data_IF_852309108597
#
_entry.id   IF_852309108597
#
_cell.length_a   1.000
_cell.length_b   1.000
_cell.length_c   1.000
_cell.angle_alpha   90.00
_cell.angle_beta   90.00
_cell.angle_gamma   90.00
#
_symmetry.space_group_name_H-M   'P 1'
#
loop_
_entity.id
_entity.type
_entity.pdbx_description
1 polymer ?
#
# COMPACT_ATOMS: atom_id res chain seq x y z
N UNK A 1 -35.49 2.04 -22.59
CA UNK A 1 -33.94 1.93 -21.08
C UNK A 1 -34.06 1.11 -20.43
N UNK A 2 -33.34 0.20 -20.70
CA UNK A 2 -33.31 -1.10 -20.25
C UNK A 2 -32.08 -0.30 -18.93
N UNK A 3 -32.39 -1.11 -17.74
CA UNK A 3 -31.49 -0.70 -17.00
C UNK A 3 -30.67 -2.24 -16.49
N UNK A 4 -29.32 -2.13 -16.67
CA UNK A 4 -28.18 -3.03 -17.00
C UNK A 4 -28.34 -3.42 -15.42
N UNK A 5 -28.78 -4.94 -15.86
CA UNK A 5 -28.17 -5.44 -14.34
C UNK A 5 -27.01 -5.12 -13.78
N UNK A 6 -26.45 -4.76 -12.22
CA UNK A 6 -25.53 -4.89 -11.56
C UNK A 6 -24.56 -6.02 -12.28
N UNK A 7 -23.24 -5.69 -12.74
CA UNK A 7 -22.18 -6.90 -12.69
C UNK A 7 -21.91 -7.23 -11.40
N UNK A 8 -22.19 -8.22 -11.16
CA UNK A 8 -21.46 -9.31 -10.50
C UNK A 8 -20.57 -8.88 -10.33
N UNK A 9 -19.94 -8.15 -8.89
CA UNK A 9 -18.66 -7.79 -8.04
C UNK A 9 -17.70 -9.08 -8.23
N UNK A 10 -16.84 -8.75 -8.55
CA UNK A 10 -15.59 -9.94 -8.97
C UNK A 10 -15.55 -9.99 -7.02
N UNK A 11 -14.49 -11.23 -7.08
CA UNK A 11 -13.76 -11.63 -5.96
C UNK A 11 -13.57 -10.61 -5.08
N UNK A 12 -13.76 -10.30 -3.78
CA UNK A 12 -13.18 -9.44 -3.23
C UNK A 12 -11.80 -9.27 -2.92
N UNK A 13 -11.36 -8.33 -2.35
CA UNK A 13 -9.71 -8.20 -2.13
C UNK A 13 -9.14 -9.79 -1.46
N UNK A 14 -9.96 -9.04 0.12
CA UNK A 14 -10.17 -10.10 1.59
C UNK A 14 -10.00 -12.08 0.62
N UNK A 15 -10.90 -12.05 -0.21
CA UNK A 15 -11.02 -13.36 -0.54
C UNK A 15 -9.66 -13.91 -1.64
N UNK A 16 -9.58 -12.61 -2.56
CA UNK A 16 -8.10 -12.88 -3.24
C UNK A 16 -7.26 -13.10 -2.74
N UNK A 17 -6.83 -12.48 -1.57
CA UNK A 17 -5.53 -12.17 -0.34
C UNK A 17 -5.43 -13.28 0.20
N UNK A 18 -6.55 -13.71 0.86
CA UNK A 18 -6.41 -14.86 1.54
C UNK A 18 -6.51 -15.98 1.04
N UNK A 19 -6.35 -16.74 -0.31
CA UNK A 19 -6.20 -17.65 -1.18
C UNK A 19 -4.98 -17.64 -1.90
N UNK A 20 -4.41 -16.14 -2.32
CA UNK A 20 -3.07 -15.99 -2.92
C UNK A 20 -1.99 -16.55 -1.73
N UNK A 21 -2.10 -15.81 -0.14
CA UNK A 21 -1.55 -15.94 0.88
C UNK A 21 0.08 -15.68 0.62
N UNK A 22 0.91 -17.37 0.83
CA UNK A 22 2.12 -17.09 1.22
C UNK A 22 2.83 -16.82 -0.18
N UNK A 23 2.55 -17.11 -1.06
CA UNK A 23 2.50 -17.55 -2.57
C UNK A 23 2.67 -15.68 -3.62
N UNK A 24 2.14 -14.93 -2.57
CA UNK A 24 2.61 -13.59 -3.15
C UNK A 24 4.26 -13.14 -2.73
N UNK A 25 4.09 -13.66 -1.62
CA UNK A 25 5.75 -13.24 -1.44
C UNK A 25 7.10 -13.88 -1.91
N UNK A 26 6.52 -15.12 -2.79
CA UNK A 26 7.30 -15.81 -3.69
C UNK A 26 7.64 -14.63 -5.24
N UNK A 27 6.46 -14.44 -5.39
CA UNK A 27 6.75 -13.39 -6.47
C UNK A 27 7.16 -12.13 -5.95
N UNK A 28 6.44 -11.45 -5.19
CA UNK A 28 6.99 -9.61 -5.16
C UNK A 28 7.80 -9.64 -4.16
N UNK A 29 8.81 -10.69 -3.45
CA UNK A 29 9.85 -10.60 -2.38
C UNK A 29 10.74 -9.85 -2.69
N UNK A 30 11.35 -8.81 -2.27
CA UNK A 30 12.61 -7.87 -2.51
C UNK A 30 12.03 -7.02 -3.82
N UNK A 31 11.57 -6.86 -4.21
CA UNK A 31 11.05 -5.65 -5.22
C UNK A 31 12.33 -4.23 -4.91
N UNK A 32 13.01 -4.16 -5.98
CA UNK A 32 14.09 -3.14 -5.23
C UNK A 32 13.87 -1.56 -5.26
N UNK A 33 12.57 -0.96 -5.86
CA UNK A 33 12.15 -0.06 -5.81
C UNK A 33 11.44 0.21 -4.58
N UNK A 34 11.14 -1.20 -3.50
CA UNK A 34 10.58 -1.09 -2.44
C UNK A 34 11.10 -1.42 -1.08
N UNK A 35 12.33 -2.01 -1.24
CA UNK A 35 13.46 -2.08 -0.36
C UNK A 35 14.42 -0.67 -0.67
N UNK A 36 14.48 -0.01 -1.79
CA UNK A 36 15.17 1.48 -1.94
C UNK A 36 14.31 2.66 -0.75
N UNK A 37 13.21 2.42 -0.88
CA UNK A 37 12.04 3.39 -0.60
C UNK A 37 12.22 3.14 1.47
N UNK A 38 12.11 2.06 1.60
CA UNK A 38 12.51 1.63 3.09
C UNK A 38 14.14 1.72 3.54
N UNK A 39 14.90 1.63 2.41
CA UNK A 39 16.12 2.69 3.33
C UNK A 39 15.95 4.06 3.31
N UNK A 40 15.90 4.50 2.25
CA UNK A 40 15.12 5.91 2.48
C UNK A 40 14.58 6.53 3.68
N UNK A 41 13.56 5.35 4.49
CA UNK A 41 12.57 6.02 4.68
C UNK A 41 13.13 5.77 6.35
N UNK A 42 13.80 4.38 6.45
CA UNK A 42 14.76 4.12 7.99
C UNK A 42 15.84 5.11 8.12
N UNK A 43 16.58 5.72 7.32
CA UNK A 43 17.53 6.31 7.52
C UNK A 43 16.88 7.66 8.10
N UNK A 44 15.92 8.09 8.12
CA UNK A 44 15.30 9.61 8.31
C UNK A 44 14.45 9.02 9.81
N UNK A 45 13.82 8.01 10.46
CA UNK A 45 13.10 7.83 11.11
C UNK A 45 13.82 7.10 12.69
N UNK A 46 13.31 7.99 13.81
CA UNK A 46 13.94 8.20 15.02
C UNK A 46 13.97 6.60 15.32
N UNK A 47 14.67 5.84 16.37
CA UNK A 47 14.07 4.77 17.03
C UNK A 47 12.94 5.15 17.99
N UNK A 48 12.21 3.94 17.77
CA UNK A 48 10.50 4.26 18.59
C UNK A 48 9.58 4.90 17.58
N UNK A 49 9.63 5.29 16.64
CA UNK A 49 9.03 6.16 15.51
C UNK A 49 7.90 5.35 14.83
N UNK A 50 6.72 5.90 15.65
CA UNK A 50 5.67 4.62 15.14
C UNK A 50 5.14 5.02 13.80
N UNK A 51 4.49 3.80 13.04
CA UNK A 51 4.89 3.43 11.36
C UNK A 51 3.58 2.51 11.33
N UNK A 52 2.60 3.20 10.26
CA UNK A 52 1.62 2.50 9.87
C UNK A 52 1.87 1.83 8.27
N UNK A 53 1.72 0.54 8.63
CA UNK A 53 2.07 -0.32 6.91
C UNK A 53 0.68 -0.30 6.36
N UNK A 54 -0.50 -0.17 4.98
CA UNK A 54 -1.24 0.02 4.58
C UNK A 54 -1.79 -0.76 4.04
N UNK A 55 -2.14 -2.33 4.03
CA UNK A 55 -2.21 -3.24 2.78
C UNK A 55 -0.57 -4.29 3.16
N UNK A 56 -0.40 -4.37 4.58
CA UNK A 56 1.01 -5.24 4.96
C UNK A 56 1.31 -6.54 4.57
N UNK A 57 0.09 -6.81 4.27
CA UNK A 57 0.44 -8.56 3.88
C UNK A 57 0.86 -9.42 4.48
N UNK A 58 1.74 -10.11 4.35
CA UNK A 58 2.86 -11.31 5.36
C UNK A 58 3.63 -10.19 6.49
N UNK A 59 3.50 -8.83 6.38
CA UNK A 59 4.22 -8.25 7.08
C UNK A 59 5.62 -8.30 6.45
N UNK A 60 6.26 -8.82 5.13
CA UNK A 60 7.44 -8.50 4.08
C UNK A 60 7.09 -8.05 3.09
N UNK A 61 8.33 -7.09 2.46
CA UNK A 61 9.44 -7.09 3.36
C UNK A 61 9.20 -5.59 4.48
N UNK A 62 7.91 -4.77 4.64
CA UNK A 62 8.03 -3.55 4.95
C UNK A 62 7.89 -3.36 6.45
N UNK A 63 6.77 -4.32 6.85
CA UNK A 63 7.02 -4.10 8.49
C UNK A 63 8.01 -4.60 9.34
N UNK A 64 8.83 -5.81 8.18
CA UNK A 64 10.07 -6.50 8.88
C UNK A 64 11.35 -5.24 8.58
N UNK A 65 11.11 -4.90 7.99
CA UNK A 65 12.92 -4.06 7.63
C UNK A 65 12.74 -2.76 9.13
N UNK A 66 11.41 -2.29 8.84
CA UNK A 66 10.68 -0.81 9.91
C UNK A 66 11.10 -1.50 11.23
N UNK A 67 10.77 -2.75 11.52
CA UNK A 67 10.69 -2.90 13.34
C UNK A 67 12.59 -3.58 13.26
N UNK A 68 12.58 -4.21 12.48
CA UNK A 68 14.09 -4.30 12.83
C UNK A 68 14.96 -2.75 12.72
N UNK A 69 14.74 -1.65 12.23
CA UNK A 69 15.24 -0.50 12.29
C UNK A 69 14.84 0.49 13.46
N UNK A 70 13.93 -0.68 14.09
CA UNK A 70 13.76 0.08 15.41
C UNK A 70 12.26 0.88 15.57
N UNK A 71 11.63 0.57 14.92
CA UNK A 71 9.89 1.42 14.90
C UNK A 71 8.88 0.94 15.49
N UNK A 72 7.90 1.34 16.03
CA UNK A 72 6.77 0.60 16.67
C UNK A 72 6.19 0.99 15.49
N UNK A 73 5.80 -0.50 14.47
CA UNK A 73 5.08 -0.74 13.60
C UNK A 73 4.02 -1.41 13.59
N UNK A 74 2.78 -0.90 13.05
CA UNK A 74 1.49 -1.19 13.19
C UNK A 74 0.94 -1.17 11.76
N UNK A 75 1.04 -2.66 10.73
CA UNK A 75 0.39 -2.96 10.07
C UNK A 75 -1.17 -3.12 9.69
N UNK A 76 -1.90 -2.92 8.63
CA UNK A 76 -3.18 -3.23 8.73
C UNK A 76 -3.20 -4.06 7.23
N UNK A 77 -4.35 -4.74 7.09
CA UNK A 77 -4.55 -5.53 5.87
C UNK A 77 -6.08 -5.79 6.20
N UNK A 78 -6.87 -6.16 4.90
CA UNK A 78 -8.36 -6.78 4.92
C UNK A 78 -8.46 -8.08 4.80
N UNK A 79 -7.59 -9.10 4.13
CA UNK A 79 -7.20 -10.36 4.68
C UNK A 79 -6.84 -10.94 5.91
N UNK A 80 -7.54 -11.53 6.28
CA UNK A 80 -7.78 -11.89 7.94
C UNK A 80 -6.30 -12.97 7.88
N UNK A 81 -6.30 -13.97 6.51
CA UNK A 81 -5.16 -14.62 6.42
C UNK A 81 -3.87 -14.04 6.68
N UNK A 82 -3.64 -12.81 5.31
CA UNK A 82 -2.26 -12.41 5.85
C UNK A 82 -1.59 -11.73 7.23
N UNK A 83 -2.76 -11.15 7.75
CA UNK A 83 -2.67 -10.63 9.29
C UNK A 83 -2.06 -11.72 9.94
N UNK A 84 -2.77 -12.65 10.04
CA UNK A 84 -2.33 -13.70 10.58
C UNK A 84 -0.34 -14.25 10.88
N UNK A 85 -0.35 -14.26 9.07
CA UNK A 85 0.83 -14.46 8.28
C UNK A 85 1.61 -13.82 8.81
N UNK A 86 1.55 -12.25 8.89
CA UNK A 86 2.17 -11.33 9.33
C UNK A 86 2.77 -11.43 10.74
N UNK A 87 1.91 -11.53 12.07
CA UNK A 87 1.41 -11.55 12.88
C UNK A 87 2.45 -13.30 13.72
N UNK A 88 2.67 -13.89 12.37
CA UNK A 88 3.74 -15.05 12.63
C UNK A 88 5.60 -14.96 12.00
N UNK A 89 5.21 -14.13 11.11
CA UNK A 89 6.82 -13.32 10.80
C UNK A 89 7.70 -12.55 11.13
N UNK A 90 6.54 -11.43 11.85
CA UNK A 90 7.21 -10.34 12.19
C UNK A 90 6.41 -10.12 13.53
N UNK A 91 7.07 -11.15 14.12
CA UNK A 91 6.13 -10.76 15.99
C UNK A 91 6.43 -9.35 16.47
N UNK A 92 7.41 -8.96 16.10
CA UNK A 92 7.80 -7.07 16.81
C UNK A 92 6.76 -6.21 16.41
N UNK A 93 6.42 -6.38 15.33
CA UNK A 93 5.15 -5.33 14.79
C UNK A 93 3.62 -5.92 15.32
N UNK A 94 2.69 -4.85 15.68
CA UNK A 94 1.10 -5.17 15.81
C UNK A 94 0.33 -5.21 14.36
N UNK A 95 -0.34 -6.49 14.45
CA UNK A 95 -1.24 -6.45 12.80
C UNK A 95 -2.53 -6.18 13.18
N UNK A 96 -3.32 -6.05 12.26
CA UNK A 96 -4.96 -5.55 12.49
C UNK A 96 -5.46 -5.90 11.07
N UNK A 97 -6.38 -6.56 11.06
CA UNK A 97 -7.83 -6.73 9.99
C UNK A 97 -8.45 -5.46 9.91
N UNK A 98 -7.54 -4.83 9.14
CA UNK A 98 -8.71 -3.46 8.80
C UNK A 98 -9.14 -3.12 7.30
N UNK A 99 -10.01 -2.24 6.48
CA UNK A 99 -9.79 -1.67 5.86
C UNK A 99 -9.58 -0.15 5.73
N UNK A 100 -8.38 0.08 4.82
CA UNK A 100 -8.14 1.39 4.77
C UNK A 100 -9.71 2.53 4.90
N UNK A 101 -10.19 2.12 4.42
CA UNK A 101 -11.60 2.86 3.88
C UNK A 101 -12.07 3.42 5.11
N UNK A 102 -12.56 2.68 5.72
CA UNK A 102 -12.92 2.77 7.03
C UNK A 102 -12.00 2.58 8.69
N UNK A 103 -10.45 2.43 8.27
CA UNK A 103 -9.88 2.68 9.47
C UNK A 103 -9.78 3.90 9.92
N UNK A 104 -9.48 3.83 11.24
CA UNK A 104 -9.00 5.18 11.92
C UNK A 104 -8.44 5.02 13.17
N UNK A 105 -7.11 5.63 13.27
CA UNK A 105 -6.33 4.93 14.39
C UNK A 105 -6.69 5.51 15.36
N UNK A 106 -6.45 4.99 16.45
CA UNK A 106 -6.50 5.08 18.12
C UNK A 106 -5.83 6.34 18.35
N UNK A 107 -5.08 6.87 18.40
CA UNK A 107 -4.59 8.18 18.21
C UNK A 107 -3.91 8.64 17.70
N UNK A 108 -3.57 9.93 17.78
CA UNK A 108 -2.41 10.93 16.81
C UNK A 108 -1.83 10.52 15.71
N UNK A 109 -0.89 11.05 14.82
CA UNK A 109 -0.40 11.11 13.48
C UNK A 109 0.78 9.82 13.95
N UNK A 110 1.16 9.39 12.81
CA UNK A 110 2.32 8.49 12.73
C UNK A 110 3.25 9.64 12.06
N UNK A 111 4.56 8.96 12.40
CA UNK A 111 6.04 9.45 12.26
C UNK A 111 5.81 8.73 10.37
N UNK A 112 5.85 8.17 10.18
CA UNK A 112 5.31 7.62 8.74
C UNK A 112 4.39 6.50 8.33
N UNK A 113 3.68 6.82 7.20
CA UNK A 113 2.63 5.87 6.92
C UNK A 113 2.80 5.42 5.41
N UNK A 114 3.35 3.89 5.55
CA UNK A 114 3.36 2.96 4.06
C UNK A 114 2.65 3.07 3.63
N UNK A 115 2.31 2.52 2.17
CA UNK A 115 1.61 1.61 1.14
C UNK A 115 1.71 1.71 -0.19
N UNK A 116 2.35 0.00 0.21
CA UNK A 116 3.10 -0.68 -1.35
C UNK A 116 2.01 -1.30 -1.89
N UNK A 117 1.55 -1.02 -2.91
CA UNK A 117 0.43 -1.96 -4.54
C UNK A 117 -0.61 -2.33 -3.66
N UNK A 118 -1.56 -1.69 -2.01
CA UNK A 118 -2.33 -2.03 -1.81
C UNK A 118 -4.04 -2.10 -2.46
N UNK A 119 -3.44 -0.44 -3.34
CA UNK A 119 -4.75 0.08 -3.82
C UNK A 119 -5.52 -0.32 -5.28
N UNK A 120 -5.11 -1.36 -5.92
CA UNK A 120 -4.99 -1.38 -6.68
C UNK A 120 -6.53 -2.16 -7.15
N UNK A 121 -7.21 -2.68 -6.15
CA UNK A 121 -8.33 -3.62 -6.31
C UNK A 121 -9.52 -2.57 -5.93
N UNK A 122 -9.56 -1.48 -5.79
CA UNK A 122 -10.33 -0.02 -4.98
C UNK A 122 -10.43 0.53 -6.58
N UNK A 123 -11.46 1.27 -6.97
CA UNK A 123 -11.89 2.18 -8.06
C UNK A 123 -10.78 3.37 -7.63
N UNK A 124 -10.91 3.89 -8.71
CA UNK A 124 -9.67 5.30 -8.50
C UNK A 124 -10.35 6.46 -7.99
N UNK A 125 -11.59 6.41 -7.41
CA UNK A 125 -12.95 7.45 -6.50
C UNK A 125 -11.93 6.45 -5.10
N UNK A 126 -12.32 5.45 -4.84
CA UNK A 126 -11.19 4.78 -3.83
C UNK A 126 -10.17 5.58 -3.15
N UNK A 127 -9.52 5.12 -4.60
CA UNK A 127 -7.86 5.27 -4.30
C UNK A 127 -7.69 6.77 -3.79
N UNK A 128 -8.32 7.72 -4.35
CA UNK A 128 -8.16 9.28 -3.69
C UNK A 128 -8.93 9.47 -2.58
N UNK A 129 -10.00 8.47 -2.09
CA UNK A 129 -10.03 8.49 -0.98
C UNK A 129 -9.59 8.35 0.18
N UNK A 130 -8.75 6.88 -0.01
CA UNK A 130 -7.54 6.28 0.79
C UNK A 130 -6.39 7.31 0.45
N UNK A 131 -5.90 8.25 -0.13
CA UNK A 131 -5.10 8.94 -0.49
C UNK A 131 -4.61 9.96 0.62
N UNK A 132 -6.37 10.98 0.56
CA UNK A 132 -6.23 11.57 1.38
C UNK A 132 -6.18 11.28 3.06
N UNK A 133 -6.69 9.97 3.56
CA UNK A 133 -7.16 9.28 4.72
C UNK A 133 -5.83 9.25 5.17
N UNK A 134 -4.58 8.47 4.07
CA UNK A 134 -3.76 8.02 4.74
C UNK A 134 -2.71 9.33 5.02
N UNK A 135 -2.72 10.31 4.25
CA UNK A 135 -2.52 11.75 4.01
C UNK A 135 -2.72 12.35 5.62
N UNK A 136 -3.96 11.91 5.97
CA UNK A 136 -4.32 12.98 7.05
C UNK A 136 -3.56 12.51 8.57
N UNK A 137 -3.30 10.93 8.50
CA UNK A 137 -2.58 10.20 9.82
C UNK A 137 -1.05 10.18 9.24
N UNK A 138 -0.23 11.20 8.97
CA UNK A 138 0.88 11.71 8.69
C UNK A 138 1.09 12.76 10.43
N UNK A 139 1.58 12.40 11.18
CA UNK A 139 1.87 13.74 11.69
C UNK A 139 2.99 15.26 11.16
N UNK A 140 2.80 16.05 11.70
CA UNK A 140 3.64 16.94 11.24
C UNK A 140 5.41 16.83 11.12
N UNK A 141 5.59 16.75 10.25
CA UNK A 141 7.27 16.58 10.06
C UNK A 141 7.45 15.42 9.31
N UNK A 142 6.45 14.39 9.35
CA UNK A 142 6.18 13.00 9.05
C UNK A 142 6.45 12.61 7.78
N UNK A 143 6.21 11.61 7.21
CA UNK A 143 6.77 11.26 6.05
C UNK A 143 5.39 9.85 5.23
N UNK A 144 4.92 10.05 3.84
CA UNK A 144 4.10 9.36 3.42
C UNK A 144 4.45 8.83 2.42
N UNK A 145 5.19 7.56 2.20
CA UNK A 145 5.62 6.69 1.48
C UNK A 145 5.65 5.73 0.37
N UNK A 146 4.83 5.36 -0.45
CA UNK A 146 3.50 4.62 -1.30
C UNK A 146 4.29 4.15 -2.78
N UNK A 147 4.23 3.02 -3.33
CA UNK A 147 3.98 2.58 -4.64
C UNK A 147 2.90 1.63 -4.96
N UNK A 148 3.00 2.33 -6.25
CA UNK A 148 1.35 1.24 -6.66
C UNK A 148 2.28 1.18 -8.55
N UNK A 149 1.32 0.46 -9.35
CA UNK A 149 1.14 0.18 -11.12
C UNK A 149 1.10 1.53 -11.66
N UNK A 150 1.16 2.16 -11.70
CA UNK A 150 0.69 3.45 -12.75
C UNK A 150 0.30 3.15 -13.67
N UNK A 151 -0.99 4.59 -13.81
CA UNK A 151 -2.05 4.13 -15.43
C UNK A 151 -3.03 5.05 -14.97
N UNK A 152 -3.46 5.14 -16.33
CA UNK A 152 -5.14 5.70 -16.12
C UNK A 152 -5.77 4.74 -16.66
N UNK A 153 -6.33 3.83 -15.60
CA UNK A 153 -7.24 2.78 -15.35
C UNK A 153 -8.49 2.38 -14.74
N UNK A 154 -9.38 2.41 -15.42
CA UNK A 154 -10.96 2.13 -14.47
C UNK A 154 -11.40 1.36 -14.95
N UNK A 155 -11.63 0.26 -13.54
CA UNK A 155 -12.38 -0.70 -13.95
C UNK A 155 -12.00 -2.30 -14.75
N UNK A 156 -10.66 -2.23 -15.00
CA UNK A 156 -10.43 -3.35 -16.12
C UNK A 156 -9.91 -4.54 -15.05
N UNK A 157 -10.64 -5.59 -16.15
CA UNK A 157 -11.17 -6.89 -15.55
C UNK A 157 -9.56 -7.71 -16.17
N UNK A 158 -8.84 -7.93 -15.51
CA UNK A 158 -7.85 -8.78 -15.58
C UNK A 158 -7.64 -10.44 -14.84
N UNK A 159 -6.82 -11.19 -14.97
CA UNK A 159 -6.77 -12.09 -14.16
C UNK A 159 -5.27 -12.23 -13.57
N UNK A 160 -5.72 -12.21 -12.56
CA UNK A 160 -3.95 -12.05 -11.72
C UNK A 160 -4.08 -13.33 -10.54
N UNK A 161 -2.39 -14.08 -10.58
CA UNK A 161 -2.35 -14.97 -9.66
C UNK A 161 -3.65 -16.25 -9.69
N UNK A 162 -4.35 -16.25 -10.86
CA UNK A 162 -5.13 -17.29 -11.29
C UNK A 162 -6.73 -16.85 -10.93
N UNK A 163 -7.02 -15.56 -10.34
CA UNK A 163 -8.32 -14.93 -9.61
C UNK A 163 -8.36 -13.73 -11.03
N UNK A 164 -9.62 -13.93 -11.22
CA UNK A 164 -10.73 -12.61 -11.73
C UNK A 164 -10.47 -11.52 -10.64
N UNK A 165 -9.76 -10.36 -11.24
CA UNK A 165 -10.01 -9.41 -10.57
C UNK A 165 -10.18 -8.06 -11.32
N UNK A 166 -10.92 -7.05 -10.61
CA UNK A 166 -10.92 -5.78 -11.65
C UNK A 166 -10.07 -4.50 -10.52
N UNK A 167 -8.90 -4.13 -11.36
CA UNK A 167 -8.28 -3.43 -11.09
C UNK A 167 -8.40 -1.62 -11.02
N UNK A 168 -7.97 -1.06 -10.54
CA UNK A 168 -7.85 0.58 -11.24
C UNK A 168 -6.89 0.94 -10.56
N UNK A 169 -6.53 2.09 -11.34
CA UNK A 169 -5.06 3.21 -10.99
C UNK A 169 -5.02 4.38 -11.18
N UNK A 170 -4.52 5.22 -11.11
CA UNK A 170 -4.16 6.55 -11.26
C UNK A 170 -2.73 7.12 -12.12
N UNK A 171 -2.79 7.76 -12.54
CA UNK A 171 -1.72 8.46 -13.23
C UNK A 171 -0.19 8.71 -12.25
N UNK A 172 0.93 9.14 -12.52
CA UNK A 172 1.89 9.62 -11.37
C UNK A 172 0.89 11.09 -11.05
N UNK A 173 0.83 12.08 -12.14
CA UNK A 173 0.61 12.98 -12.15
C UNK A 173 -0.49 13.46 -11.30
N UNK A 174 -1.88 12.43 -11.22
CA UNK A 174 -2.81 12.50 -10.40
C UNK A 174 -2.45 12.00 -9.11
N UNK A 175 -1.01 11.02 -8.28
CA UNK A 175 -1.23 10.58 -7.45
C UNK A 175 -0.29 11.99 -6.75
N UNK A 176 0.77 12.72 -7.56
CA UNK A 176 1.15 13.85 -7.09
C UNK A 176 -0.15 15.25 -6.48
N UNK A 177 -0.80 15.01 -7.64
CA UNK A 177 -1.93 16.22 -7.84
C UNK A 177 -2.60 15.95 -6.13
N UNK A 178 -3.06 14.79 -5.75
CA UNK A 178 -3.98 14.81 -4.81
C UNK A 178 -3.39 14.22 -2.94
N UNK A 179 -1.69 14.18 -3.36
CA UNK A 179 -1.35 14.12 -2.13
C UNK A 179 -0.65 15.57 -1.93
N UNK A 180 -0.69 16.64 -2.90
CA UNK A 180 -0.33 17.96 -2.42
C UNK A 180 -1.87 18.59 -2.16
N UNK A 181 -2.82 18.09 -2.18
CA UNK A 181 -4.30 18.25 -2.14
C UNK A 181 -4.25 18.30 -0.35
N UNK A 182 -3.76 17.09 -0.57
CA UNK A 182 -3.94 16.67 0.77
C UNK A 182 -3.14 17.33 2.06
N UNK A 183 -2.09 18.06 1.53
CA UNK A 183 -1.20 18.88 2.38
C UNK A 183 0.07 18.41 2.46
N UNK A 184 0.34 17.53 1.64
CA UNK A 184 1.75 17.49 1.36
C UNK A 184 2.97 17.70 0.76
N UNK A 185 4.11 17.41 0.84
CA UNK A 185 5.16 17.84 0.19
C UNK A 185 5.99 17.17 -0.50
N UNK A 186 5.97 16.53 -2.07
CA UNK A 186 6.63 15.26 -2.55
C UNK A 186 7.65 16.10 -2.94
N UNK A 187 8.79 14.99 -1.67
CA UNK A 187 10.53 14.96 -1.65
C UNK A 187 11.03 14.08 -2.95
N UNK A 188 10.62 13.42 -3.35
CA UNK A 188 11.21 12.48 -4.51
C UNK A 188 9.77 11.55 -4.65
N UNK A 189 9.77 11.43 -6.24
CA UNK A 189 9.07 10.58 -6.88
C UNK A 189 10.30 9.80 -8.79
N UNK A 190 9.53 8.72 -8.58
CA UNK A 190 10.19 8.34 -9.92
C UNK A 190 9.18 6.81 -10.56
N UNK A 191 9.41 6.74 -11.50
CA UNK A 191 9.37 5.23 -12.44
C UNK A 191 10.18 4.35 -12.31
N UNK A 192 9.66 3.24 -12.18
CA UNK A 192 11.04 1.93 -12.31
C UNK A 192 10.18 1.01 -12.94
N UNK A 193 10.90 0.22 -14.20
CA UNK A 193 10.25 -1.33 -14.45
C UNK A 193 10.89 -2.10 -13.61
N UNK A 194 9.84 -2.97 -13.44
CA UNK A 194 9.98 -3.96 -12.85
C UNK A 194 9.73 -5.64 -13.67
N UNK A 195 10.56 -6.50 -13.38
CA UNK A 195 10.44 -7.87 -14.24
C UNK A 195 10.28 -8.74 -13.40
N UNK A 196 9.03 -9.12 -13.00
CA UNK A 196 8.89 -10.61 -12.20
C UNK A 196 9.49 -11.72 -12.96
N UNK A 197 9.57 -12.66 -12.21
CA UNK A 197 10.05 -13.78 -12.88
C UNK A 197 8.86 -14.91 -13.58
N UNK A 198 8.67 -14.85 -14.79
CA UNK A 198 8.11 -15.41 -15.46
C UNK A 198 6.19 -14.57 -15.98
N UNK A 199 6.33 -13.98 -15.61
CA UNK A 199 5.52 -12.74 -15.82
C UNK A 199 5.83 -11.31 -16.68
N UNK A 200 5.09 -10.63 -17.42
CA UNK A 200 5.46 -9.54 -18.27
C UNK A 200 6.17 -8.54 -17.18
N UNK A 201 6.85 -7.59 -18.03
CA UNK A 201 7.11 -6.18 -17.03
C UNK A 201 6.18 -5.49 -16.74
N UNK A 202 6.82 -4.90 -15.57
CA UNK A 202 5.24 -4.05 -15.08
C UNK A 202 6.01 -2.66 -14.74
N UNK A 203 5.28 -1.51 -14.64
CA UNK A 203 5.78 -0.10 -14.20
C UNK A 203 5.22 0.14 -12.89
N UNK A 204 6.27 0.71 -12.30
CA UNK A 204 6.18 0.78 -10.79
C UNK A 204 6.59 2.22 -10.54
N UNK A 205 5.31 3.15 -9.44
CA UNK A 205 5.57 4.31 -9.47
C UNK A 205 5.54 4.85 -7.86
N UNK A 206 6.80 4.96 -7.41
CA UNK A 206 7.26 5.24 -5.83
C UNK A 206 7.17 6.54 -5.95
N UNK A 207 6.60 7.45 -5.07
CA UNK A 207 6.49 8.77 -4.10
C UNK A 207 6.59 8.79 -2.69
N UNK A 208 7.40 9.39 -2.47
CA UNK A 208 7.90 10.44 -0.94
C UNK A 208 7.42 11.48 -0.79
N UNK A 209 6.29 11.76 0.38
CA UNK A 209 6.02 12.64 0.68
C UNK A 209 6.21 12.84 2.07
N UNK A 210 5.86 14.23 2.56
CA UNK A 210 6.32 14.47 3.97
C UNK A 210 5.26 15.72 4.39
N UNK A 211 5.05 16.18 5.57
CA UNK A 211 3.94 16.67 5.73
C UNK A 211 4.72 17.70 6.56
N UNK A 212 4.52 19.14 6.32
CA UNK A 212 4.87 20.08 6.42
C UNK A 212 5.05 20.07 8.15
N UNK A 213 6.12 20.99 8.91
CA UNK A 213 5.92 21.12 10.43
C UNK A 213 4.77 21.80 11.27
#
# INVERSE_FOLDING_TARGET
MTVGEPKKRGTSAAEVFDDVGARYEEVFAGVPGQLAALDWLTARLAPGARVLDVGSGTGRPTAEVLARAGCAVTGIDVSAHMVDLARSRVPQARFEQADVRTYTPEEGGFDAVCSFFPLLVMGQREVAEALARMASWVAPGGFLVLATVPGDISDLDIVWMGHEVTVSSLSPAEHLRLLYEAGLEVVEHHTALFRPEGAEPEEHFYCRARRPA
#
